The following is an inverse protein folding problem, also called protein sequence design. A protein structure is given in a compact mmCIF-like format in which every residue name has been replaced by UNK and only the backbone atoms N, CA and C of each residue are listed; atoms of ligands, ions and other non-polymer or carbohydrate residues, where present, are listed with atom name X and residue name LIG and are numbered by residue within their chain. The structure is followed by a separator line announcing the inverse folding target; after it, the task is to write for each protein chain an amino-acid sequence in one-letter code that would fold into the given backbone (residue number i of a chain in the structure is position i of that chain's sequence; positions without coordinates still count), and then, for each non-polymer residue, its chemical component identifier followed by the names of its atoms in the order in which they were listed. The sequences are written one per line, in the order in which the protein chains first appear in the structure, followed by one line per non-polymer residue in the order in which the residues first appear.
data_IF_616135761753
#
_entry.id   IF_616135761753
#
_cell.length_a   1.000
_cell.length_b   1.000
_cell.length_c   1.000
_cell.angle_alpha   90.00
_cell.angle_beta   90.00
_cell.angle_gamma   90.00
#
_symmetry.space_group_name_H-M   'P 1'
#
loop_
_entity.id
_entity.type
_entity.pdbx_description
1 polymer ?
#
# COMPACT_ATOMS: atom_id res chain seq x y z
N UNK A 1 -19.47 10.89 -39.98
CA UNK A 1 -20.41 9.50 -39.44
C UNK A 1 -19.58 9.38 -38.14
N UNK A 2 -19.79 9.74 -37.25
CA UNK A 2 -19.92 9.38 -36.03
C UNK A 2 -20.00 8.11 -35.39
N UNK A 3 -18.35 7.81 -35.29
CA UNK A 3 -18.29 6.25 -34.75
C UNK A 3 -19.06 6.13 -33.64
N UNK A 4 -19.76 5.03 -33.45
CA UNK A 4 -20.28 4.59 -31.93
C UNK A 4 -19.60 4.88 -30.74
N UNK A 5 -19.08 5.24 -29.51
CA UNK A 5 -18.87 4.72 -28.54
C UNK A 5 -19.49 3.26 -27.98
N UNK A 6 -18.86 2.60 -28.50
CA UNK A 6 -18.99 0.79 -28.31
C UNK A 6 -18.32 0.33 -27.47
N UNK A 7 -19.07 0.06 -25.69
CA UNK A 7 -18.56 -0.70 -25.17
C UNK A 7 -17.69 0.30 -23.87
N UNK A 8 -17.95 0.97 -23.49
CA UNK A 8 -17.20 1.77 -22.07
C UNK A 8 -18.41 1.89 -20.78
N UNK A 9 -17.94 0.49 -20.04
CA UNK A 9 -18.94 0.61 -18.82
C UNK A 9 -17.75 1.55 -18.21
N UNK A 10 -18.89 1.93 -17.64
CA UNK A 10 -18.65 3.25 -16.25
C UNK A 10 -18.45 2.66 -14.66
N UNK A 11 -17.38 2.02 -14.57
CA UNK A 11 -17.44 1.44 -13.75
C UNK A 11 -16.75 2.62 -12.16
N UNK A 12 -18.02 3.47 -11.06
CA UNK A 12 -17.61 4.14 -10.50
C UNK A 12 -17.42 3.33 -9.53
N UNK A 13 -16.26 2.81 -8.74
CA UNK A 13 -15.97 2.21 -7.74
C UNK A 13 -15.61 3.50 -6.39
N UNK A 14 -16.44 4.18 -5.95
CA UNK A 14 -16.15 4.76 -4.58
C UNK A 14 -15.45 3.82 -3.89
N UNK A 15 -14.06 3.87 -4.03
CA UNK A 15 -13.68 3.49 -2.50
C UNK A 15 -13.56 2.74 -1.75
N UNK A 16 -13.81 1.32 -1.17
CA UNK A 16 -14.50 1.01 0.10
C UNK A 16 -14.12 2.00 1.20
N UNK A 17 -15.37 2.68 1.86
CA UNK A 17 -15.97 2.52 2.86
C UNK A 17 -14.73 1.82 3.70
N UNK A 18 -13.77 2.92 4.47
CA UNK A 18 -13.13 2.30 5.26
C UNK A 18 -13.80 1.41 6.62
N UNK A 19 -14.07 0.41 6.72
CA UNK A 19 -14.59 -0.39 7.43
C UNK A 19 -14.82 0.37 8.62
N UNK A 20 -15.67 0.76 9.80
CA UNK A 20 -15.30 2.11 11.14
C UNK A 20 -14.55 0.83 12.11
N UNK A 21 -14.60 -0.48 11.71
CA UNK A 21 -14.31 -1.48 12.64
C UNK A 21 -12.78 -1.99 12.00
N UNK A 22 -12.27 -1.13 11.03
CA UNK A 22 -10.61 -1.78 10.57
C UNK A 22 -9.60 -1.70 11.35
N UNK A 23 -9.16 -2.58 11.22
CA UNK A 23 -7.72 -2.17 12.62
C UNK A 23 -6.62 -2.42 12.08
N UNK A 24 -6.21 -2.95 10.86
CA UNK A 24 -5.17 -2.62 9.99
C UNK A 24 -6.12 -2.87 8.40
N UNK A 25 -4.84 -2.06 7.67
CA UNK A 25 -4.30 -2.54 6.04
C UNK A 25 -3.10 -3.28 5.66
N UNK A 26 -3.49 -4.42 4.63
CA UNK A 26 -2.48 -5.09 4.45
C UNK A 26 -2.18 -4.76 2.83
N UNK A 27 -1.35 -4.51 2.11
CA UNK A 27 -1.37 -3.77 0.70
C UNK A 27 -0.19 -4.91 0.19
N UNK A 28 -0.23 -6.62 -0.13
CA UNK A 28 0.56 -6.68 -0.96
C UNK A 28 0.42 -6.67 -2.29
N UNK A 29 2.24 -6.07 -2.35
CA UNK A 29 2.64 -4.98 -3.02
C UNK A 29 1.91 -3.51 -3.77
N UNK A 30 2.82 -2.53 -3.85
CA UNK A 30 2.58 -1.07 -4.64
C UNK A 30 3.56 -1.14 -5.47
N UNK A 31 3.49 -2.17 -6.69
CA UNK A 31 4.23 -2.13 -7.81
C UNK A 31 4.12 -1.47 -9.12
N UNK A 32 4.77 -1.91 -9.80
CA UNK A 32 4.50 -1.17 -11.38
C UNK A 32 3.15 -1.56 -12.18
N UNK A 33 2.53 -2.87 -12.00
CA UNK A 33 1.71 -3.64 -12.28
C UNK A 33 0.36 -2.82 -11.87
N UNK A 34 0.31 -2.26 -10.24
CA UNK A 34 -1.06 -1.93 -9.97
C UNK A 34 -0.94 -0.38 -10.18
N UNK A 35 0.50 0.32 -10.21
CA UNK A 35 0.39 1.49 -11.04
C UNK A 35 -0.44 1.94 -12.13
N UNK A 36 -0.72 0.70 -13.24
CA UNK A 36 -1.54 0.77 -13.80
C UNK A 36 -2.73 1.26 -13.65
N UNK A 37 -3.58 0.73 -12.79
CA UNK A 37 -4.59 1.69 -12.43
C UNK A 37 -4.86 3.02 -12.14
N UNK A 38 -5.62 3.57 -12.41
CA UNK A 38 -5.80 5.16 -12.45
C UNK A 38 -6.35 5.57 -10.54
N UNK A 39 -6.62 4.25 -10.33
CA UNK A 39 -7.39 4.56 -9.07
C UNK A 39 -6.97 3.83 -7.67
N UNK A 40 -5.97 2.98 -8.25
CA UNK A 40 -5.44 2.01 -6.63
C UNK A 40 -4.17 3.39 -6.29
N UNK A 41 -3.35 3.93 -6.53
CA UNK A 41 -2.41 4.63 -5.99
C UNK A 41 -3.02 6.15 -5.28
N UNK A 42 -3.79 6.90 -5.94
CA UNK A 42 -5.17 7.31 -5.19
C UNK A 42 -5.74 6.75 -3.81
N UNK A 43 -6.16 5.97 -3.62
CA UNK A 43 -6.65 4.54 -2.63
C UNK A 43 -5.44 4.26 -1.77
N UNK A 44 -4.24 4.00 -2.08
CA UNK A 44 -3.00 4.16 -1.10
C UNK A 44 -2.90 5.28 -0.28
N UNK A 45 -3.02 6.25 -1.36
CA UNK A 45 -3.00 7.68 -0.45
C UNK A 45 -3.81 7.86 0.86
N UNK A 46 -4.92 7.92 0.13
CA UNK A 46 -6.14 7.59 1.38
C UNK A 46 -6.02 6.71 2.54
N UNK A 47 -5.51 5.80 2.13
CA UNK A 47 -4.83 4.79 3.03
C UNK A 47 -3.90 4.92 4.50
N UNK A 48 -2.78 5.66 4.10
CA UNK A 48 -2.41 6.19 4.46
C UNK A 48 -2.30 7.03 5.29
N UNK A 49 -3.70 8.26 4.93
CA UNK A 49 -3.75 9.59 5.56
C UNK A 49 -4.43 8.86 6.93
N UNK A 50 -5.12 7.82 6.92
CA UNK A 50 -5.88 7.21 7.94
C UNK A 50 -4.84 7.35 9.24
N UNK A 51 -5.72 6.94 10.40
CA UNK A 51 -4.84 6.80 11.97
C UNK A 51 -4.73 4.76 11.91
N UNK A 52 -5.53 4.20 10.75
CA UNK A 52 -4.81 2.91 11.07
C UNK A 52 -3.77 2.39 10.21
N UNK A 53 -2.74 1.65 11.31
CA UNK A 53 -1.91 0.99 10.70
C UNK A 53 -1.79 0.03 9.54
N UNK A 54 -0.98 0.47 8.32
CA UNK A 54 -0.17 -0.16 7.24
C UNK A 54 0.40 -1.07 7.21
N UNK A 55 0.55 -1.92 6.75
CA UNK A 55 1.25 -3.06 6.32
C UNK A 55 1.67 -2.80 4.66
N UNK A 56 2.72 -2.23 3.86
CA UNK A 56 2.61 -2.37 2.76
C UNK A 56 4.16 -3.26 2.26
N UNK A 57 3.99 -3.90 0.88
CA UNK A 57 4.76 -4.34 0.38
C UNK A 57 5.66 -3.30 -0.75
N UNK A 58 6.39 -3.17 -1.02
CA UNK A 58 6.78 -2.58 -2.25
C UNK A 58 8.70 -3.06 -3.02
N UNK A 59 8.63 -2.71 -4.28
CA UNK A 59 9.51 -3.31 -4.96
C UNK A 59 11.25 -2.39 -4.40
N UNK A 60 12.15 -3.46 -4.46
CA UNK A 60 13.38 -3.20 -4.19
C UNK A 60 13.60 -1.97 -6.01
N UNK A 61 14.37 -1.21 -5.56
CA UNK A 61 14.98 -0.32 -6.69
C UNK A 61 15.66 -1.16 -7.26
N UNK A 62 15.55 -1.64 -8.80
CA UNK A 62 16.25 -2.49 -9.81
C UNK A 62 16.35 -1.51 -11.04
N UNK A 63 18.21 -1.25 -10.47
CA UNK A 63 18.87 -0.52 -12.05
C UNK A 63 18.86 0.58 -12.17
N UNK A 64 19.01 1.40 -10.78
CA UNK A 64 18.25 3.10 -10.70
C UNK A 64 16.50 3.08 -11.78
N UNK A 65 16.05 2.30 -11.70
CA UNK A 65 14.85 2.47 -12.30
C UNK A 65 14.08 2.68 -11.01
N UNK A 66 13.95 3.93 -10.60
CA UNK A 66 12.82 3.74 -9.44
C UNK A 66 11.78 4.26 -10.08
N UNK A 67 10.72 3.78 -9.22
CA UNK A 67 9.15 4.06 -9.25
C UNK A 67 8.91 5.47 -8.83
N UNK A 68 8.35 6.41 -9.25
CA UNK A 68 8.42 7.54 -7.92
C UNK A 68 6.84 7.66 -7.30
N UNK A 69 5.99 6.71 -7.82
CA UNK A 69 4.60 6.34 -6.45
C UNK A 69 5.86 5.64 -5.39
N UNK A 70 6.18 4.65 -5.54
CA UNK A 70 7.24 3.71 -5.06
C UNK A 70 8.42 4.37 -3.80
N UNK A 71 8.89 5.39 -4.28
CA UNK A 71 9.67 6.35 -3.80
C UNK A 71 8.94 7.25 -2.97
N UNK A 72 7.86 8.03 -3.62
CA UNK A 72 7.06 8.14 -2.55
C UNK A 72 6.37 7.90 -1.22
N UNK A 73 6.19 6.47 -1.53
CA UNK A 73 6.06 5.39 -0.30
C UNK A 73 7.03 5.39 0.56
N UNK A 74 8.00 5.14 0.45
CA UNK A 74 9.60 4.98 1.04
C UNK A 74 9.98 6.09 1.87
N UNK A 75 9.42 7.16 1.43
CA UNK A 75 9.73 8.65 1.81
C UNK A 75 8.45 9.03 2.81
N UNK A 76 7.80 8.78 3.26
CA UNK A 76 6.25 8.63 3.66
C UNK A 76 6.96 8.73 5.41
N UNK A 77 6.28 10.19 5.63
CA UNK A 77 6.77 10.70 7.45
C UNK A 77 6.18 8.89 8.45
N UNK A 78 7.46 8.71 9.08
CA UNK A 78 6.76 7.44 9.96
C UNK A 78 7.06 6.35 9.82
N UNK A 79 6.77 5.91 8.44
CA UNK A 79 7.50 4.49 7.89
C UNK A 79 8.55 3.78 8.13
N UNK A 80 8.06 2.89 8.42
CA UNK A 80 9.55 2.16 8.96
C UNK A 80 9.56 0.65 7.60
N UNK A 81 11.22 1.04 7.41
CA UNK A 81 11.49 0.27 5.90
C UNK A 81 12.20 -0.94 6.01
N UNK A 82 11.66 -2.12 6.03
CA UNK A 82 12.43 -3.48 5.81
C UNK A 82 12.52 -3.46 4.64
N UNK A 83 14.14 -4.25 4.42
CA UNK A 83 14.79 -4.69 3.22
C UNK A 83 15.21 -6.35 3.56
N UNK A 84 13.98 -6.81 3.20
CA UNK A 84 14.25 -8.65 2.86
C UNK A 84 15.48 -9.18 2.64
N UNK A 85 15.82 -10.06 2.71
CA UNK A 85 16.76 -10.85 2.33
C UNK A 85 16.70 -12.57 2.64
N UNK A 86 17.09 -13.57 2.28
CA UNK A 86 16.83 -14.48 2.14
C UNK A 86 17.29 -15.54 3.77
N UNK A 87 18.53 -14.61 4.00
CA UNK A 87 19.25 -14.58 5.24
C UNK A 87 18.71 -13.71 6.49
N UNK A 88 18.06 -13.28 6.58
CA UNK A 88 16.87 -12.27 7.58
C UNK A 88 15.79 -11.85 7.44
N UNK A 89 15.28 -12.96 6.33
CA UNK A 89 13.19 -12.50 6.30
C UNK A 89 13.11 -13.42 7.90
N UNK A 90 13.57 -14.32 8.44
CA UNK A 90 12.74 -14.74 9.29
C UNK A 90 13.01 -13.98 10.73
N UNK A 91 14.05 -13.46 10.98
CA UNK A 91 14.31 -12.28 12.24
C UNK A 91 13.37 -11.59 11.87
N UNK A 92 13.68 -10.74 10.89
CA UNK A 92 12.47 -9.44 10.30
C UNK A 92 11.16 -9.79 10.67
N UNK A 93 10.73 -10.93 10.14
CA UNK A 93 9.42 -11.55 10.41
C UNK A 93 9.01 -11.51 11.87
N UNK A 94 9.62 -11.97 12.59
CA UNK A 94 9.13 -11.44 14.25
C UNK A 94 9.28 -10.17 14.62
N UNK A 95 10.31 -9.18 14.41
CA UNK A 95 10.34 -7.65 14.23
C UNK A 95 9.18 -6.96 13.70
N UNK A 96 8.82 -7.40 12.86
CA UNK A 96 7.67 -7.32 11.73
C UNK A 96 6.13 -6.94 12.83
N UNK A 97 6.30 -8.13 13.23
CA UNK A 97 5.26 -8.94 14.12
C UNK A 97 5.08 -8.22 15.43
N UNK A 98 6.18 -7.83 15.88
CA UNK A 98 6.30 -7.36 17.51
C UNK A 98 6.14 -5.58 16.97
N UNK A 99 6.25 -5.02 15.99
CA UNK A 99 5.72 -3.98 15.60
C UNK A 99 4.20 -3.41 15.59
N UNK A 100 4.01 -4.53 14.60
CA UNK A 100 2.63 -4.33 14.25
C UNK A 100 1.86 -4.79 15.52
N UNK A 101 2.11 -5.44 16.40
CA UNK A 101 1.28 -5.77 17.84
C UNK A 101 1.04 -4.51 18.80
N UNK A 102 2.24 -4.00 18.42
CA UNK A 102 2.19 -2.78 19.80
C UNK A 102 1.17 -1.61 18.91
N UNK A 103 1.48 -1.66 17.35
CA UNK A 103 0.40 -0.34 16.95
C UNK A 103 -0.68 -0.86 16.99
N UNK A 104 -1.05 -1.89 17.01
CA UNK A 104 -2.54 -2.58 16.87
C UNK A 104 -3.08 -2.13 18.68
N UNK A 105 -2.10 -2.17 19.28
CA UNK A 105 -2.52 -2.22 21.14
C UNK A 105 -2.59 -0.86 21.26
N UNK A 106 -1.72 -0.05 20.65
CA UNK A 106 -2.39 1.66 21.16
C UNK A 106 -3.68 2.36 20.54
N UNK A 107 -3.58 1.30 19.27
CA UNK A 107 -5.33 1.88 18.57
C UNK A 107 -5.94 1.97 19.00
N UNK A 108 -6.47 0.95 20.06
CA UNK A 108 -7.47 -0.29 21.19
C UNK A 108 -7.42 1.03 22.23
N UNK A 109 -6.69 2.22 22.56
CA UNK A 109 -7.11 3.03 24.17
C UNK A 109 -7.63 4.17 23.50
#
# INVERSE_FOLDING_TARGET
MAAALTGKSLFLVTGPPVREDTDLFIIDEVGKMELFSSHFFPAVLRVLESNIPVVASIPVPKFGRDIPAVERLRGQPGATIFSLSHSNRDALKEEIYTQLLQALDVSRQ
#
